data_IF_873527741340
#
_entry.id   IF_873527741340
#
_cell.length_a   1.000
_cell.length_b   1.000
_cell.length_c   1.000
_cell.angle_alpha   90.00
_cell.angle_beta   90.00
_cell.angle_gamma   90.00
#
_symmetry.space_group_name_H-M   'P 1'
#
loop_
_entity.id
_entity.type
_entity.pdbx_description
1 polymer ?
#
# COMPACT_ATOMS: atom_id res chain seq x y z
N UNK A 1 4.62 -19.93 11.36
CA UNK A 1 3.58 -19.46 12.35
C UNK A 1 2.67 -18.90 10.80
N UNK A 2 1.72 -19.59 10.62
CA UNK A 2 0.42 -19.33 9.24
C UNK A 2 -0.01 -17.68 9.48
N UNK A 3 0.44 -17.12 8.54
CA UNK A 3 -0.58 -15.83 8.38
C UNK A 3 -1.59 -15.97 7.73
N UNK A 4 -2.22 -15.63 9.17
CA UNK A 4 -4.12 -16.02 9.31
C UNK A 4 -4.36 -14.69 7.56
N UNK A 5 -5.33 -15.36 6.80
CA UNK A 5 -5.94 -14.50 5.66
C UNK A 5 -7.06 -14.38 6.29
N UNK A 6 -7.17 -13.02 6.83
CA UNK A 6 -8.66 -13.00 7.14
C UNK A 6 -9.23 -12.64 6.10
N UNK A 7 -10.60 -13.41 6.23
CA UNK A 7 -11.61 -13.28 5.26
C UNK A 7 -12.27 -11.67 5.07
N UNK A 8 -11.53 -10.66 4.35
CA UNK A 8 -12.17 -9.44 4.13
C UNK A 8 -13.78 -9.72 3.35
N UNK A 9 -14.85 -9.15 4.08
CA UNK A 9 -15.64 -9.33 3.93
C UNK A 9 -15.72 -7.89 3.24
N UNK A 10 -16.30 -8.05 1.73
CA UNK A 10 -16.16 -6.69 0.99
C UNK A 10 -17.06 -6.20 0.66
N UNK A 11 -17.01 -4.92 1.18
CA UNK A 11 -17.89 -3.67 1.28
C UNK A 11 -16.30 -2.85 0.24
N UNK A 12 -16.61 -2.60 -0.55
CA UNK A 12 -16.19 -1.44 -1.73
C UNK A 12 -15.08 -0.68 -1.04
N UNK A 13 -15.45 0.47 0.17
CA UNK A 13 -14.76 1.43 0.48
C UNK A 13 -13.15 0.68 1.65
N UNK A 14 -13.90 -0.64 2.24
CA UNK A 14 -12.84 -1.21 3.25
C UNK A 14 -12.25 -1.63 3.14
N UNK A 15 -12.00 -2.59 1.66
CA UNK A 15 -10.84 -3.10 1.23
C UNK A 15 -9.99 -2.52 0.59
N UNK A 16 -10.25 -1.16 -0.14
CA UNK A 16 -8.29 -0.22 -0.50
C UNK A 16 -8.39 0.61 0.59
N UNK A 17 -9.24 0.41 1.87
CA UNK A 17 -8.73 1.40 2.93
C UNK A 17 -7.56 0.04 3.54
N UNK A 18 -8.26 -1.01 3.55
CA UNK A 18 -6.84 -1.67 4.27
C UNK A 18 -5.98 -1.84 3.33
N UNK A 19 -6.27 -2.41 2.67
CA UNK A 19 -4.89 -2.46 1.03
C UNK A 19 -3.65 -0.96 1.82
N UNK A 20 -4.41 0.05 1.79
CA UNK A 20 -3.53 1.08 1.60
C UNK A 20 -3.09 1.28 3.11
N UNK A 21 -3.70 0.80 4.46
CA UNK A 21 -2.64 0.75 5.39
C UNK A 21 -2.00 -0.28 5.57
N UNK A 22 -2.10 -1.35 5.16
CA UNK A 22 -1.06 -2.40 4.53
C UNK A 22 -0.18 -2.31 4.15
N UNK A 23 -0.11 -1.10 2.43
CA UNK A 23 0.92 -0.72 1.68
C UNK A 23 1.91 0.03 2.79
N UNK A 24 1.17 1.15 3.37
CA UNK A 24 1.70 1.39 4.58
C UNK A 24 2.85 1.15 4.98
N UNK A 25 2.68 0.10 5.77
CA UNK A 25 3.28 -0.85 6.64
C UNK A 25 4.66 -1.33 6.02
N UNK A 26 4.62 -1.84 4.72
CA UNK A 26 5.29 -2.77 3.57
C UNK A 26 6.38 -1.13 3.64
N UNK A 27 5.60 -0.06 3.29
CA UNK A 27 6.37 1.31 2.81
C UNK A 27 7.74 1.36 4.14
N UNK A 28 7.29 1.53 5.05
CA UNK A 28 7.78 1.29 6.35
C UNK A 28 8.88 0.39 6.54
N UNK A 29 8.63 -0.92 6.07
CA UNK A 29 9.59 -1.65 6.24
C UNK A 29 10.96 -1.83 4.81
N UNK A 30 10.18 -1.26 4.16
CA UNK A 30 11.44 -1.14 3.10
C UNK A 30 11.98 0.11 3.41
N UNK A 31 11.55 1.11 3.72
CA UNK A 31 12.41 2.58 4.04
C UNK A 31 13.71 1.81 4.98
N UNK A 32 13.14 1.19 5.91
CA UNK A 32 13.96 0.85 6.76
C UNK A 32 15.62 -0.14 6.28
N UNK A 33 14.74 -1.12 5.35
CA UNK A 33 15.67 -1.66 4.44
C UNK A 33 16.60 -1.30 3.32
N UNK A 34 15.68 -0.11 2.39
CA UNK A 34 16.25 1.03 1.69
C UNK A 34 17.93 1.35 1.91
N UNK A 35 18.26 1.54 2.96
CA UNK A 35 20.02 2.15 3.36
C UNK A 35 20.92 1.06 3.37
N UNK A 36 20.10 -0.32 2.37
CA UNK A 36 21.40 -1.21 2.22
C UNK A 36 21.20 -2.52 1.05
N UNK A 37 19.99 -1.71 0.32
CA UNK A 37 19.84 -2.32 -1.18
C UNK A 37 19.16 -1.50 -2.08
N UNK A 38 19.70 -1.04 -3.26
CA UNK A 38 19.05 -0.36 -3.80
C UNK A 38 17.78 -0.72 -4.80
N UNK A 39 17.67 -2.52 -4.80
CA UNK A 39 16.48 -3.00 -5.03
C UNK A 39 14.82 -2.73 -3.93
N UNK A 40 15.52 -2.40 -2.98
CA UNK A 40 14.68 -2.04 -1.68
C UNK A 40 13.95 -0.73 -1.51
N UNK A 41 15.49 0.05 -2.14
CA UNK A 41 15.05 1.52 -2.53
C UNK A 41 14.13 1.54 -3.61
N UNK A 42 14.11 1.04 -4.70
CA UNK A 42 13.60 1.04 -6.15
C UNK A 42 11.95 0.28 -5.55
N UNK A 43 11.47 -0.46 -5.32
CA UNK A 43 10.46 -0.96 -4.56
C UNK A 43 9.92 -0.40 -3.91
N UNK A 44 10.58 0.51 -2.62
CA UNK A 44 9.64 1.54 -2.00
C UNK A 44 9.33 2.64 -2.94
N UNK A 45 9.81 2.88 -3.19
CA UNK A 45 9.46 4.19 -4.69
C UNK A 45 8.39 3.98 -5.76
N UNK A 46 8.56 2.71 -6.41
CA UNK A 46 7.28 2.15 -6.72
C UNK A 46 6.23 2.11 -5.89
N UNK A 47 6.32 1.31 -4.91
CA UNK A 47 5.17 1.11 -3.66
C UNK A 47 4.59 2.44 -3.47
N UNK A 48 5.13 3.50 -3.14
CA UNK A 48 4.74 4.60 -2.90
C UNK A 48 3.71 5.16 -3.81
N UNK A 49 4.34 5.17 -4.57
CA UNK A 49 3.31 5.81 -6.05
C UNK A 49 2.29 5.11 -6.20
N UNK A 50 2.16 3.88 -6.10
CA UNK A 50 1.22 3.32 -5.80
C UNK A 50 0.00 3.59 -4.80
N UNK A 51 0.27 3.79 -3.69
CA UNK A 51 -0.28 4.20 -2.37
C UNK A 51 -0.80 5.35 -2.48
N UNK A 52 -0.38 6.37 -3.40
CA UNK A 52 -0.97 7.82 -3.92
C UNK A 52 -2.33 7.57 -4.62
N UNK A 53 -1.79 6.95 -5.36
CA UNK A 53 -2.74 6.73 -6.09
C UNK A 53 -4.18 5.81 -5.61
N UNK A 54 -4.05 4.88 -4.70
CA UNK A 54 -5.14 3.75 -3.67
C UNK A 54 -5.48 5.70 -2.56
N UNK A 55 -4.81 6.40 -2.18
CA UNK A 55 -5.12 7.16 -1.41
C UNK A 55 -6.02 8.33 -2.23
N UNK A 56 -5.81 8.78 -3.28
CA UNK A 56 -6.42 9.78 -4.46
C UNK A 56 -7.69 9.14 -4.49
N UNK A 57 -7.93 7.98 -5.11
CA UNK A 57 -9.16 6.85 -5.20
C UNK A 57 -9.73 6.50 -3.80
N UNK A 58 -9.40 6.98 -2.70
CA UNK A 58 -10.17 6.48 -1.27
C UNK A 58 -10.97 7.76 -0.54
N UNK A 59 -9.96 9.11 -1.27
CA UNK A 59 -10.74 10.65 -0.68
C UNK A 59 -11.24 10.92 -1.96
N UNK A 60 -11.70 9.84 -2.91
CA UNK A 60 -12.67 10.22 -4.02
C UNK A 60 -12.21 11.79 -4.84
N UNK A 61 -11.21 12.09 -5.22
CA UNK A 61 -10.14 13.10 -5.82
C UNK A 61 -9.81 12.07 -7.48
N UNK A 62 -10.94 11.32 -7.85
CA UNK A 62 -10.94 10.62 -9.56
C UNK A 62 -11.69 11.52 -10.25
N UNK A 63 -10.94 12.81 -10.10
CA UNK A 63 -10.74 13.32 -11.34
C UNK A 63 -10.83 12.22 -12.59
N UNK A 64 -11.79 11.93 -13.13
CA UNK A 64 -11.73 10.83 -14.18
C UNK A 64 -11.46 11.70 -15.70
N UNK A 65 -10.07 11.44 -16.28
CA UNK A 65 -9.92 11.65 -17.64
C UNK A 65 -10.23 10.24 -18.61
#
# INVERSE_FOLDING_TARGET
MPVFLTKVETNGPTLLESVSAGLHGVLTLLEISSERSEDCYAAHCLLAMLKARIDDVLQGDCEAC
#
